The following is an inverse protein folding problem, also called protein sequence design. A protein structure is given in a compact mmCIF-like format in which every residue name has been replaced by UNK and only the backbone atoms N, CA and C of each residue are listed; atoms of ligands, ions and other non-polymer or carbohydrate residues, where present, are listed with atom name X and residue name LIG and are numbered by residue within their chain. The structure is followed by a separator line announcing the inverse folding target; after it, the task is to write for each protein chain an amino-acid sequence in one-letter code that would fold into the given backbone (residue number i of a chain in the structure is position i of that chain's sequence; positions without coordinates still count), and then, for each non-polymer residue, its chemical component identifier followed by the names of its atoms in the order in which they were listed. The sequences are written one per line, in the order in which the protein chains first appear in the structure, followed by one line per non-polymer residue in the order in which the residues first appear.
data_IF_218026915560
#
_entry.id   IF_218026915560
#
_cell.length_a   1.000
_cell.length_b   1.000
_cell.length_c   1.000
_cell.angle_alpha   90.00
_cell.angle_beta   90.00
_cell.angle_gamma   90.00
#
_symmetry.space_group_name_H-M   'P 1'
#
loop_
_entity.id
_entity.type
_entity.pdbx_description
1 polymer ?
#
# COMPACT_ATOMS: atom_id res chain seq x y z
N UNK A 1 79.62 -5.34 -49.06
CA UNK A 1 80.33 -5.26 -47.63
C UNK A 1 79.01 -5.54 -47.07
N UNK A 2 78.73 -6.53 -46.75
CA UNK A 2 78.06 -7.22 -45.44
C UNK A 2 78.42 -6.77 -44.54
N UNK A 3 77.33 -6.48 -43.27
CA UNK A 3 77.00 -7.47 -42.41
C UNK A 3 75.19 -7.12 -42.06
N UNK A 4 74.03 -7.54 -42.54
CA UNK A 4 73.48 -8.89 -41.50
C UNK A 4 73.67 -9.41 -40.13
N UNK A 5 72.42 -9.53 -39.12
CA UNK A 5 72.09 -10.00 -38.05
C UNK A 5 70.94 -9.33 -37.16
N UNK A 6 69.89 -9.53 -37.23
CA UNK A 6 69.09 -10.30 -36.69
C UNK A 6 68.60 -10.95 -35.53
N UNK A 7 67.81 -10.83 -34.66
CA UNK A 7 66.86 -12.20 -34.00
C UNK A 7 65.54 -11.83 -33.66
N UNK A 8 64.39 -12.10 -33.99
CA UNK A 8 63.39 -12.35 -33.14
C UNK A 8 63.78 -13.73 -32.38
N UNK A 9 62.70 -13.72 -30.52
CA UNK A 9 63.20 -14.77 -30.21
C UNK A 9 61.52 -14.72 -29.56
N UNK A 10 60.98 -15.42 -29.77
CA UNK A 10 59.82 -16.62 -28.98
C UNK A 10 60.32 -17.48 -28.31
N UNK A 11 59.64 -17.41 -26.55
CA UNK A 11 59.58 -18.34 -25.53
C UNK A 11 58.12 -18.90 -25.84
N UNK A 12 58.10 -20.28 -25.78
CA UNK A 12 56.92 -21.20 -25.59
C UNK A 12 56.93 -21.42 -23.65
N UNK A 13 55.55 -22.01 -23.43
CA UNK A 13 55.49 -22.68 -22.15
C UNK A 13 54.10 -23.61 -22.89
N UNK A 14 54.83 -25.23 -23.37
CA UNK A 14 54.20 -26.45 -23.53
C UNK A 14 53.54 -26.72 -21.72
N UNK A 15 52.54 -27.31 -22.39
CA UNK A 15 51.59 -28.49 -21.57
C UNK A 15 50.47 -28.91 -22.78
N UNK A 16 50.65 -30.33 -22.92
CA UNK A 16 49.70 -31.49 -22.71
C UNK A 16 47.98 -31.43 -22.39
N UNK A 17 46.99 -31.44 -22.89
CA UNK A 17 47.04 -32.80 -23.76
C UNK A 17 45.52 -32.89 -24.02
N UNK A 18 44.58 -32.88 -24.92
CA UNK A 18 43.22 -33.74 -25.02
C UNK A 18 42.76 -34.21 -26.62
N UNK A 19 42.52 -35.61 -26.80
CA UNK A 19 42.08 -36.23 -27.75
C UNK A 19 40.81 -35.51 -28.33
N UNK A 20 40.55 -35.39 -29.74
CA UNK A 20 38.86 -35.51 -30.03
C UNK A 20 38.33 -36.97 -29.78
N UNK A 21 36.64 -36.46 -29.29
CA UNK A 21 35.52 -37.13 -29.80
C UNK A 21 34.51 -36.17 -29.42
N UNK A 22 33.55 -36.15 -30.16
CA UNK A 22 31.96 -35.94 -30.39
C UNK A 22 31.23 -34.76 -29.79
N UNK A 23 30.79 -33.93 -30.72
CA UNK A 23 29.14 -33.66 -30.68
C UNK A 23 28.09 -34.15 -30.06
N UNK A 24 26.86 -33.45 -29.67
CA UNK A 24 26.41 -32.06 -30.56
C UNK A 24 25.30 -31.08 -29.16
N UNK A 25 25.83 -29.78 -29.61
CA UNK A 25 24.40 -29.28 -29.37
C UNK A 25 23.51 -28.99 -27.90
N UNK A 26 23.38 -28.10 -27.41
CA UNK A 26 21.82 -27.47 -27.14
C UNK A 26 22.34 -25.58 -27.58
N UNK A 27 21.56 -25.80 -28.47
CA UNK A 27 20.77 -24.08 -28.50
C UNK A 27 19.21 -24.27 -27.94
N UNK A 28 18.67 -23.49 -26.89
CA UNK A 28 17.90 -22.43 -26.41
C UNK A 28 17.77 -22.63 -25.53
N UNK A 29 18.09 -20.63 -24.96
CA UNK A 29 17.41 -20.43 -24.08
C UNK A 29 17.96 -20.18 -22.62
N UNK A 30 18.28 -19.41 -21.92
CA UNK A 30 18.41 -18.77 -20.97
C UNK A 30 18.58 -16.93 -20.25
N UNK A 31 17.31 -16.58 -20.56
CA UNK A 31 17.59 -15.03 -20.56
C UNK A 31 17.38 -14.58 -19.10
N UNK A 32 18.93 -14.38 -19.14
CA UNK A 32 19.31 -13.09 -17.58
C UNK A 32 19.58 -12.11 -18.17
N UNK A 33 17.82 -11.28 -17.78
CA UNK A 33 18.50 -9.95 -17.76
C UNK A 33 18.84 -9.49 -16.08
N UNK A 34 20.08 -9.26 -16.12
CA UNK A 34 20.99 -8.74 -15.13
C UNK A 34 20.86 -7.18 -15.13
N UNK A 35 19.79 -6.43 -14.60
CA UNK A 35 20.01 -4.96 -14.99
C UNK A 35 21.13 -4.51 -14.32
N UNK A 36 22.40 -3.71 -14.70
CA UNK A 36 23.18 -3.09 -14.19
C UNK A 36 23.24 -2.26 -13.42
N UNK A 37 23.09 -2.81 -11.80
CA UNK A 37 23.20 -2.24 -10.73
C UNK A 37 24.43 -1.59 -10.44
N UNK A 38 25.00 -1.10 -10.37
CA UNK A 38 26.26 0.17 -10.52
C UNK A 38 26.58 0.57 -11.65
N UNK A 39 26.25 1.46 -12.50
CA UNK A 39 26.61 2.07 -13.80
C UNK A 39 28.09 3.03 -12.56
N UNK A 40 28.99 2.68 -12.88
CA UNK A 40 30.20 4.20 -12.43
C UNK A 40 29.53 5.20 -12.67
N UNK A 41 29.70 6.41 -12.22
CA UNK A 41 30.13 7.52 -12.41
C UNK A 41 30.23 8.02 -13.72
N UNK A 42 29.49 8.23 -14.60
CA UNK A 42 30.07 8.02 -16.12
C UNK A 42 31.37 9.27 -16.04
N UNK A 43 32.15 8.51 -16.34
CA UNK A 43 33.79 8.95 -16.55
C UNK A 43 33.71 10.22 -17.70
N UNK A 44 34.39 10.83 -16.88
CA UNK A 44 34.35 12.41 -18.35
C UNK A 44 34.92 12.16 -19.13
N UNK A 45 34.83 11.31 -20.98
CA UNK A 45 35.52 11.11 -21.86
C UNK A 45 36.14 12.18 -22.47
N UNK A 46 37.11 12.98 -22.16
CA UNK A 46 38.24 13.97 -22.72
C UNK A 46 38.56 13.64 -24.60
N UNK A 47 38.00 14.12 -25.08
CA UNK A 47 38.31 13.89 -26.54
C UNK A 47 38.82 14.81 -27.07
N UNK A 48 40.25 15.00 -27.44
CA UNK A 48 40.82 16.15 -28.09
C UNK A 48 40.71 16.24 -29.71
N UNK A 49 40.31 16.84 -30.00
CA UNK A 49 39.90 17.48 -31.22
C UNK A 49 40.50 18.74 -31.99
N UNK A 50 41.48 18.32 -33.34
CA UNK A 50 41.99 19.38 -33.84
C UNK A 50 40.89 19.99 -34.85
N UNK A 51 41.08 21.18 -34.98
CA UNK A 51 40.03 22.37 -35.95
C UNK A 51 39.89 21.86 -36.54
N UNK A 52 40.83 21.28 -37.47
CA UNK A 52 40.51 20.76 -39.34
C UNK A 52 39.70 19.31 -38.99
N UNK A 53 39.28 18.83 -38.26
CA UNK A 53 38.56 17.77 -37.50
C UNK A 53 37.18 17.64 -37.79
N UNK A 54 36.65 18.45 -37.11
CA UNK A 54 35.76 19.42 -36.46
C UNK A 54 34.27 18.97 -37.61
N UNK A 55 34.53 19.90 -39.15
CA UNK A 55 33.85 19.56 -40.06
C UNK A 55 33.11 18.11 -40.18
N UNK A 56 34.62 17.60 -39.86
CA UNK A 56 33.76 15.83 -40.34
C UNK A 56 33.21 15.44 -39.48
N UNK A 57 33.62 16.16 -38.04
CA UNK A 57 32.48 15.45 -36.86
C UNK A 57 30.95 15.69 -36.80
N UNK A 58 30.96 16.87 -37.65
CA UNK A 58 29.43 17.42 -37.68
C UNK A 58 28.53 16.95 -38.71
N UNK A 59 29.52 16.97 -39.74
CA UNK A 59 28.92 15.95 -40.92
C UNK A 59 28.60 14.29 -40.55
N UNK A 60 29.33 13.70 -39.79
CA UNK A 60 29.07 12.24 -39.46
C UNK A 60 28.03 12.20 -38.27
N UNK A 61 28.08 12.90 -37.80
CA UNK A 61 26.94 12.71 -36.51
C UNK A 61 26.00 13.95 -36.68
N UNK A 62 24.61 13.75 -36.85
CA UNK A 62 23.71 14.87 -36.94
C UNK A 62 23.29 15.10 -35.69
N UNK A 63 23.76 14.60 -34.35
CA UNK A 63 23.34 15.50 -33.25
C UNK A 63 25.15 15.72 -32.24
N UNK A 64 25.83 16.78 -32.83
CA UNK A 64 26.95 17.03 -32.59
C UNK A 64 26.74 18.74 -32.53
N UNK A 65 26.57 19.44 -30.99
CA UNK A 65 26.10 20.69 -30.72
C UNK A 65 27.68 21.43 -30.58
N UNK A 66 27.99 22.55 -30.77
CA UNK A 66 29.13 23.30 -30.94
C UNK A 66 28.86 24.16 -29.78
N UNK A 67 29.79 24.46 -28.30
CA UNK A 67 28.98 25.26 -27.50
C UNK A 67 30.15 25.86 -26.65
N UNK A 68 30.65 27.06 -26.04
CA UNK A 68 31.31 27.76 -25.47
C UNK A 68 31.36 26.64 -23.91
N UNK A 69 32.94 26.10 -23.72
CA UNK A 69 33.09 25.59 -22.26
C UNK A 69 32.39 26.05 -21.20
N UNK A 70 32.13 27.40 -20.86
CA UNK A 70 31.52 27.60 -19.82
C UNK A 70 29.96 27.68 -19.37
N UNK A 71 29.25 27.71 -20.98
CA UNK A 71 27.81 26.90 -20.68
C UNK A 71 27.57 25.85 -20.79
N UNK A 72 28.56 24.67 -20.97
CA UNK A 72 28.69 23.36 -21.18
C UNK A 72 28.84 22.82 -19.46
N UNK A 73 29.80 23.83 -18.90
CA UNK A 73 30.15 23.79 -17.57
C UNK A 73 28.69 24.39 -16.50
N UNK A 74 27.84 25.22 -16.85
CA UNK A 74 26.40 25.68 -16.15
C UNK A 74 25.47 24.72 -16.74
N UNK A 75 25.58 23.97 -17.37
CA UNK A 75 24.70 22.96 -18.17
C UNK A 75 24.47 21.70 -17.27
N UNK A 76 25.97 21.02 -17.01
CA UNK A 76 26.49 19.93 -16.27
C UNK A 76 26.24 20.50 -14.91
N UNK A 77 26.42 21.84 -14.12
CA UNK A 77 26.25 22.53 -13.01
C UNK A 77 24.83 22.18 -12.48
N UNK A 78 24.01 22.76 -13.47
CA UNK A 78 22.50 22.44 -13.53
C UNK A 78 22.03 21.45 -13.60
N UNK A 79 22.50 20.10 -14.05
CA UNK A 79 21.81 19.07 -14.52
C UNK A 79 22.44 18.20 -12.94
N UNK A 80 23.74 18.06 -12.47
CA UNK A 80 24.15 17.71 -11.51
C UNK A 80 23.48 18.32 -10.22
N UNK A 81 23.57 19.54 -10.05
CA UNK A 81 22.64 20.17 -9.21
C UNK A 81 21.35 20.03 -8.64
N UNK A 82 20.69 20.14 -9.72
CA UNK A 82 19.23 19.11 -10.34
C UNK A 82 19.69 17.88 -10.32
N UNK A 83 20.27 17.09 -9.20
CA UNK A 83 20.27 16.20 -9.56
C UNK A 83 18.55 15.26 -10.04
N UNK A 84 19.28 14.56 -11.30
CA UNK A 84 17.86 13.64 -12.44
C UNK A 84 16.61 13.48 -11.39
N UNK A 85 15.89 14.60 -11.69
CA UNK A 85 14.25 15.00 -10.96
C UNK A 85 14.08 13.82 -10.51
N UNK A 86 13.89 13.13 -9.33
CA UNK A 86 13.29 11.98 -8.72
C UNK A 86 11.78 11.55 -9.69
N UNK A 87 12.19 10.46 -10.30
CA UNK A 87 11.21 9.54 -11.70
C UNK A 87 10.22 10.12 -10.66
N UNK A 88 8.92 10.88 -11.25
CA UNK A 88 7.97 11.76 -10.34
C UNK A 88 7.44 10.92 -9.77
N UNK A 89 7.69 11.18 -8.37
CA UNK A 89 6.86 9.96 -7.80
C UNK A 89 5.60 9.46 -7.61
N UNK A 90 4.82 8.39 -7.15
CA UNK A 90 3.53 7.99 -7.03
C UNK A 90 2.83 9.43 -6.77
N UNK A 91 1.64 10.15 -7.47
CA UNK A 91 1.40 11.16 -6.97
C UNK A 91 0.28 11.04 -5.50
N UNK A 92 0.56 9.75 -4.84
CA UNK A 92 -0.19 9.33 -3.17
C UNK A 92 1.00 8.43 -2.48
N UNK A 93 1.22 8.97 -1.24
CA UNK A 93 2.14 8.54 -0.79
C UNK A 93 1.94 6.92 -0.46
N UNK A 94 0.75 7.07 -0.16
CA UNK A 94 0.36 5.22 0.03
C UNK A 94 -1.71 5.67 0.15
N UNK A 95 -2.07 4.30 -0.40
CA UNK A 95 -3.43 3.88 -0.62
C UNK A 95 -4.22 2.54 0.44
N UNK A 96 -5.14 3.19 1.11
CA UNK A 96 -5.87 2.39 1.49
C UNK A 96 -6.95 1.18 0.27
N UNK A 97 -6.58 0.21 0.52
CA UNK A 97 -7.01 -0.76 -0.99
C UNK A 97 -8.50 -1.21 -0.27
N UNK A 98 -8.27 -1.59 1.06
CA UNK A 98 -9.54 -2.20 1.72
C UNK A 98 -9.71 -2.19 3.02
N UNK A 99 -10.72 -2.22 3.72
CA UNK A 99 -10.81 -2.21 4.72
C UNK A 99 -12.19 -2.83 5.56
N UNK A 100 -11.89 -3.58 6.73
CA UNK A 100 -12.53 -4.49 6.61
C UNK A 100 -13.57 -4.33 8.04
N UNK A 101 -14.46 -4.31 8.92
CA UNK A 101 -15.11 -3.70 10.01
C UNK A 101 -15.74 -4.67 10.18
N UNK A 102 -15.35 -5.08 11.83
CA UNK A 102 -16.27 -6.26 12.28
C UNK A 102 -16.78 -5.36 13.92
N UNK A 103 -17.97 -5.37 14.08
CA UNK A 103 -18.40 -4.50 15.54
C UNK A 103 -19.48 -5.24 15.93
N UNK A 104 -19.34 -5.47 17.19
CA UNK A 104 -20.13 -6.19 18.47
C UNK A 104 -20.63 -5.10 19.41
N UNK A 105 -21.79 -5.20 18.81
CA UNK A 105 -22.58 -4.50 19.84
C UNK A 105 -22.77 -4.74 21.61
N UNK A 106 -22.73 -4.20 22.31
CA UNK A 106 -23.03 -4.48 23.63
C UNK A 106 -23.72 -3.77 24.39
N UNK A 107 -24.46 -3.52 25.69
CA UNK A 107 -24.66 -2.77 25.64
C UNK A 107 -25.01 -1.13 26.13
N UNK A 108 -23.76 -0.78 26.17
CA UNK A 108 -23.24 0.72 26.41
C UNK A 108 -22.28 1.49 25.15
N UNK A 109 -21.34 0.07 24.54
CA UNK A 109 -20.69 0.48 23.43
C UNK A 109 -20.79 -0.79 22.60
N UNK A 110 -20.02 0.07 21.50
CA UNK A 110 -19.48 -1.06 20.43
C UNK A 110 -18.19 -1.14 20.26
N UNK A 111 -17.89 -2.28 20.19
CA UNK A 111 -16.13 -2.72 20.20
C UNK A 111 -16.20 -3.01 18.39
N UNK A 112 -15.37 -2.29 17.76
CA UNK A 112 -14.94 -2.41 16.41
C UNK A 112 -13.43 -2.86 16.25
N UNK A 113 -13.68 -4.19 15.28
CA UNK A 113 -12.14 -4.18 15.12
C UNK A 113 -11.97 -3.96 13.75
N UNK A 114 -11.01 -3.12 13.40
CA UNK A 114 -10.96 -3.10 11.98
C UNK A 114 -9.43 -3.53 11.34
N UNK A 115 -9.26 -4.33 10.18
CA UNK A 115 -8.29 -4.00 9.32
C UNK A 115 -8.46 -3.92 8.09
N UNK A 116 -7.17 -3.32 8.02
CA UNK A 116 -7.02 -2.13 6.42
C UNK A 116 -5.61 -2.97 5.82
N UNK A 117 -5.95 -3.00 4.96
CA UNK A 117 -5.08 -3.23 3.83
C UNK A 117 -4.01 -2.37 3.00
N UNK A 118 -3.31 -1.62 3.58
CA UNK A 118 -2.64 -0.21 2.88
C UNK A 118 -1.32 -0.68 2.12
N UNK A 119 -1.54 -0.13 0.87
CA UNK A 119 -0.18 0.06 -0.09
C UNK A 119 0.22 1.29 0.09
N UNK A 120 1.70 0.91 0.56
CA UNK A 120 2.21 2.26 0.23
C UNK A 120 3.73 2.11 -0.86
N UNK A 121 3.40 3.51 -1.23
CA UNK A 121 3.62 3.51 -3.00
C UNK A 121 4.58 4.09 -3.17
N UNK A 122 5.00 5.15 -1.94
CA UNK A 122 6.69 6.04 -1.82
C UNK A 122 7.49 5.06 -0.84
N UNK A 123 8.85 5.85 -1.24
CA UNK A 123 10.32 5.43 -0.42
C UNK A 123 10.01 6.32 0.50
N UNK A 124 10.47 5.76 1.86
CA UNK A 124 10.56 6.56 2.90
C UNK A 124 9.12 6.64 3.82
N UNK A 125 8.98 8.07 4.53
CA UNK A 125 8.17 8.21 5.73
C UNK A 125 6.96 8.47 5.18
N UNK A 126 5.60 7.71 4.97
CA UNK A 126 4.76 8.42 4.28
C UNK A 126 3.29 8.32 5.54
N UNK A 127 2.58 9.45 5.55
CA UNK A 127 2.26 10.00 6.26
C UNK A 127 0.50 9.65 5.13
N UNK A 128 -0.60 8.93 6.13
CA UNK A 128 -1.69 8.62 5.65
C UNK A 128 -2.93 9.06 6.50
N UNK A 129 -3.78 9.92 5.99
CA UNK A 129 -5.04 10.67 6.66
C UNK A 129 -5.65 9.71 7.62
N UNK A 130 -6.19 9.53 8.56
CA UNK A 130 -7.54 8.60 8.70
C UNK A 130 -8.40 9.55 9.27
N UNK A 131 -9.87 9.08 9.19
CA UNK A 131 -11.06 9.98 10.05
C UNK A 131 -11.25 8.85 11.18
N UNK A 132 -11.86 8.83 12.23
CA UNK A 132 -12.97 8.13 12.76
C UNK A 132 -13.48 8.96 14.18
N UNK A 133 -13.80 10.40 13.76
CA UNK A 133 -14.23 11.05 14.72
C UNK A 133 -14.48 11.09 16.32
N UNK A 134 -15.57 10.50 16.78
CA UNK A 134 -15.46 10.41 18.22
C UNK A 134 -15.00 9.09 18.99
N UNK A 135 -15.08 7.93 17.56
CA UNK A 135 -14.47 6.77 18.15
C UNK A 135 -12.90 6.81 19.32
N UNK A 136 -13.22 6.39 20.05
CA UNK A 136 -11.76 6.08 20.98
C UNK A 136 -11.11 5.21 20.14
N UNK A 137 -9.83 5.05 19.94
CA UNK A 137 -8.72 4.25 19.77
C UNK A 137 -8.32 3.63 20.65
N UNK A 138 -8.38 2.23 20.85
CA UNK A 138 -7.90 1.47 21.89
C UNK A 138 -6.30 0.73 21.80
N UNK A 139 -6.20 0.57 20.17
CA UNK A 139 -5.00 -0.43 19.81
C UNK A 139 -5.19 -0.53 18.18
N UNK A 140 -3.27 -0.28 17.82
CA UNK A 140 -3.15 -0.32 16.23
C UNK A 140 -1.59 -1.07 16.25
N UNK A 141 -2.15 -2.23 15.45
CA UNK A 141 -0.73 -3.08 14.99
C UNK A 141 -0.14 -2.77 13.46
N UNK A 142 0.53 -3.29 13.06
CA UNK A 142 0.76 -3.41 11.63
C UNK A 142 1.63 -4.03 11.49
N UNK A 143 1.58 -4.96 10.09
CA UNK A 143 2.60 -6.17 9.82
C UNK A 143 2.80 -5.86 8.41
N UNK A 144 4.22 -5.86 8.08
CA UNK A 144 5.37 -6.27 8.75
C UNK A 144 6.07 -5.60 9.79
N UNK A 145 5.90 -4.21 9.42
CA UNK A 145 6.52 -3.70 10.07
C UNK A 145 5.73 -2.16 11.07
N UNK A 146 6.42 -1.35 12.40
CA UNK A 146 5.71 -0.87 12.96
C UNK A 146 5.10 0.56 12.14
N UNK A 147 3.74 0.62 12.63
CA UNK A 147 2.70 1.71 12.18
C UNK A 147 2.92 2.77 13.68
N UNK A 148 2.91 4.00 12.89
CA UNK A 148 3.13 4.98 14.13
C UNK A 148 1.32 6.03 13.93
N UNK A 149 0.68 6.06 15.09
CA UNK A 149 -0.54 6.65 14.99
C UNK A 149 0.07 8.04 15.83
N UNK A 150 -0.56 9.76 14.86
CA UNK A 150 -0.14 10.47 15.31
C UNK A 150 -1.56 11.53 15.19
N UNK A 151 -1.75 11.82 16.36
CA UNK A 151 -3.42 12.68 16.56
C UNK A 151 -3.08 14.43 15.48
N UNK A 152 -3.69 14.23 14.39
CA UNK A 152 -3.50 15.76 14.21
C UNK A 152 -5.07 16.44 14.07
N UNK A 153 -5.89 15.93 14.87
CA UNK A 153 -6.75 17.03 15.00
C UNK A 153 -8.04 16.60 15.87
N UNK A 154 -8.91 16.75 16.37
CA UNK A 154 -10.12 16.41 16.82
C UNK A 154 -10.82 15.17 16.19
N UNK A 155 -10.74 14.18 16.35
CA UNK A 155 -10.95 13.16 14.94
C UNK A 155 -10.47 12.39 14.17
N UNK A 156 -9.08 13.66 13.82
CA UNK A 156 -8.25 13.27 12.95
C UNK A 156 -7.03 12.63 13.56
N UNK A 157 -6.74 11.74 12.58
CA UNK A 157 -5.22 10.97 13.07
C UNK A 157 -4.22 10.51 11.62
N UNK A 158 -3.39 10.23 12.04
CA UNK A 158 -2.31 9.92 10.07
C UNK A 158 -1.82 9.07 10.62
N UNK A 159 -1.55 7.90 9.94
CA UNK A 159 -0.73 6.61 10.02
C UNK A 159 0.40 7.33 9.24
N UNK A 160 1.69 6.91 10.09
CA UNK A 160 2.78 7.10 9.33
C UNK A 160 3.69 5.44 9.64
N UNK A 161 3.82 5.32 8.06
CA UNK A 161 4.76 4.04 7.79
C UNK A 161 6.03 4.96 7.39
N UNK A 162 6.81 3.69 7.58
CA UNK A 162 8.57 3.65 7.43
C UNK A 162 8.88 2.88 6.14
N UNK A 163 8.30 1.73 5.87
CA UNK A 163 8.58 0.93 5.13
C UNK A 163 7.49 0.79 3.17
N UNK A 164 8.12 1.12 2.59
CA UNK A 164 7.14 0.82 1.59
C UNK A 164 6.93 -0.48 0.96
N UNK A 165 5.11 -0.66 0.46
CA UNK A 165 4.90 -1.72 0.59
C UNK A 165 3.64 -2.02 0.95
N UNK A 166 3.16 -3.20 0.80
CA UNK A 166 2.19 -3.66 1.50
C UNK A 166 2.18 -4.20 2.75
N UNK A 167 1.07 -2.91 3.57
CA UNK A 167 0.70 -3.63 4.94
C UNK A 167 -0.48 -4.09 5.69
N UNK A 168 -0.73 -4.53 6.51
CA UNK A 168 -1.86 -5.26 7.11
C UNK A 168 -2.19 -4.25 8.09
N UNK A 169 -3.03 -3.45 8.38
CA UNK A 169 -3.36 -3.05 9.66
C UNK A 169 -4.24 -2.70 10.77
N UNK A 170 -4.09 -3.39 11.85
CA UNK A 170 -5.64 -3.65 12.79
C UNK A 170 -5.61 -2.76 13.99
N UNK A 171 -6.51 -2.32 13.77
CA UNK A 171 -7.08 -1.36 14.70
C UNK A 171 -8.26 -1.81 15.79
N UNK A 172 -7.78 -1.70 17.01
CA UNK A 172 -9.04 -2.16 17.92
C UNK A 172 -9.96 -0.27 18.10
N UNK A 173 -11.31 -0.40 18.14
CA UNK A 173 -11.98 1.13 17.75
C UNK A 173 -12.97 0.77 18.88
N UNK A 174 -13.62 1.67 19.79
CA UNK A 174 -14.53 1.63 20.62
C UNK A 174 -15.72 2.83 20.16
N UNK A 175 -16.62 2.55 20.47
CA UNK A 175 -17.98 4.17 20.09
C UNK A 175 -19.04 3.60 21.08
N UNK A 176 -19.71 4.79 21.67
CA UNK A 176 -20.93 4.97 22.49
C UNK A 176 -21.96 4.22 21.52
N UNK A 177 -23.05 3.70 22.09
CA UNK A 177 -24.58 3.40 21.85
C UNK A 177 -25.54 4.54 22.72
N UNK A 178 -26.14 4.71 21.15
CA UNK A 178 -26.89 5.84 21.33
C UNK A 178 -28.67 5.40 21.44
N UNK A 179 -28.93 5.60 22.88
CA UNK A 179 -30.31 4.77 23.10
C UNK A 179 -31.16 5.78 22.76
N UNK A 180 -31.94 5.39 22.24
CA UNK A 180 -33.30 6.51 22.14
C UNK A 180 -34.84 5.40 21.58
N UNK A 181 -35.83 6.57 22.21
CA UNK A 181 -37.07 5.30 21.98
C UNK A 181 -37.49 4.56 20.53
N UNK A 182 -36.75 5.18 19.57
CA UNK A 182 -37.01 4.78 18.34
C UNK A 182 -36.05 3.00 17.78
N UNK A 183 -35.27 3.28 19.17
CA UNK A 183 -33.79 2.00 19.17
C UNK A 183 -32.82 2.31 19.37
N UNK A 184 -31.86 1.51 19.00
CA UNK A 184 -30.03 1.61 19.59
C UNK A 184 -29.50 2.28 18.21
N UNK A 185 -28.51 3.34 18.19
CA UNK A 185 -27.92 3.74 17.20
C UNK A 185 -26.70 3.63 17.84
N UNK A 186 -25.47 3.57 16.60
CA UNK A 186 -24.42 4.22 16.64
C UNK A 186 -24.00 5.28 15.12
N UNK A 187 -23.40 6.01 15.59
CA UNK A 187 -22.70 6.45 14.55
C UNK A 187 -20.87 6.46 14.71
N UNK A 188 -20.59 5.75 13.18
CA UNK A 188 -19.31 5.49 13.14
C UNK A 188 -18.42 6.99 11.88
N UNK A 189 -17.72 7.66 12.13
CA UNK A 189 -16.72 7.96 10.91
C UNK A 189 -15.64 7.32 10.44
N UNK A 190 -15.67 6.37 8.90
CA UNK A 190 -14.57 5.67 8.38
C UNK A 190 -13.91 6.37 7.76
N UNK A 191 -12.81 6.34 7.66
CA UNK A 191 -11.64 6.73 6.04
C UNK A 191 -12.33 5.86 4.85
N UNK A 192 -12.42 7.08 3.83
CA UNK A 192 -12.98 6.65 2.63
C UNK A 192 -12.21 6.00 1.91
N UNK A 193 -12.18 4.68 1.32
CA UNK A 193 -11.49 3.68 0.99
C UNK A 193 -12.24 2.92 -0.22
N UNK A 194 -11.72 1.85 -1.30
CA UNK A 194 -12.33 1.58 -2.15
C UNK A 194 -13.18 0.48 -2.20
N UNK A 195 -12.86 -0.50 -0.79
CA UNK A 195 -13.64 -1.52 -0.52
C UNK A 195 -14.35 -1.84 0.85
N UNK A 196 -15.35 -1.09 1.62
CA UNK A 196 -15.23 -1.11 2.52
C UNK A 196 -16.42 -2.25 3.33
N UNK A 197 -16.42 -3.45 3.40
CA UNK A 197 -16.97 -4.66 4.30
C UNK A 197 -17.15 -4.34 5.95
N UNK A 198 -18.10 -4.32 6.09
CA UNK A 198 -19.07 -3.85 7.26
C UNK A 198 -19.34 -5.52 8.21
N UNK A 199 -18.89 -5.48 9.18
CA UNK A 199 -20.12 -6.52 9.87
C UNK A 199 -20.21 -5.95 10.96
N UNK A 200 -21.67 -6.30 11.78
CA UNK A 200 -22.64 -5.93 12.83
C UNK A 200 -23.38 -7.24 13.64
N UNK A 201 -22.19 -7.96 14.87
CA UNK A 201 -23.49 -8.44 15.53
C UNK A 201 -23.77 -7.85 16.85
N UNK A 202 -25.14 -7.95 17.11
CA UNK A 202 -25.83 -7.59 18.09
C UNK A 202 -26.52 -8.73 18.88
N UNK A 203 -26.39 -8.81 20.28
CA UNK A 203 -26.62 -10.00 21.03
C UNK A 203 -28.05 -10.26 21.38
N UNK A 204 -28.99 -9.39 20.86
CA UNK A 204 -30.66 -9.50 21.20
C UNK A 204 -30.97 -10.29 19.79
N UNK A 205 -31.82 -11.06 19.69
CA UNK A 205 -32.63 -11.66 18.77
C UNK A 205 -33.91 -11.65 18.18
N UNK A 206 -34.29 -11.66 16.84
CA UNK A 206 -35.14 -11.05 15.92
C UNK A 206 -34.80 -9.33 16.16
N UNK A 207 -33.74 -8.60 15.87
CA UNK A 207 -33.68 -7.28 15.93
C UNK A 207 -33.90 -6.97 14.23
N UNK A 208 -33.93 -6.19 13.87
CA UNK A 208 -34.28 -5.36 12.83
C UNK A 208 -33.19 -4.13 12.93
N UNK A 209 -32.38 -4.75 11.79
CA UNK A 209 -31.16 -3.77 11.58
C UNK A 209 -31.06 -3.17 10.44
N UNK A 210 -30.90 -2.08 10.20
CA UNK A 210 -31.07 -1.01 9.21
C UNK A 210 -29.23 0.00 9.10
N UNK A 211 -28.63 -0.42 8.28
CA UNK A 211 -27.28 0.46 7.74
C UNK A 211 -27.18 1.46 6.70
N UNK A 212 -27.01 2.30 6.98
CA UNK A 212 -26.98 3.75 6.27
C UNK A 212 -25.44 4.25 6.23
N UNK A 213 -24.72 4.51 4.91
CA UNK A 213 -25.48 4.08 3.86
C UNK A 213 -25.90 2.45 3.72
N UNK A 214 -26.90 2.23 2.46
CA UNK A 214 -27.41 1.37 2.16
C UNK A 214 -26.94 0.72 0.53
N UNK A 215 -25.58 0.02 0.51
CA UNK A 215 -25.60 -0.52 -0.61
C UNK A 215 -25.79 -1.81 -1.25
N UNK A 216 -25.20 -2.18 0.02
CA UNK A 216 -25.49 -4.39 -0.20
C UNK A 216 -25.51 -4.66 1.36
N UNK A 217 -26.64 -5.41 2.12
CA UNK A 217 -26.84 -5.83 3.03
C UNK A 217 -27.51 -7.63 2.90
N UNK A 218 -26.85 -8.39 3.61
CA UNK A 218 -27.09 -9.48 3.75
C UNK A 218 -27.24 -9.99 5.31
N UNK A 219 -28.59 -10.90 5.46
CA UNK A 219 -28.02 -11.28 6.80
C UNK A 219 -27.37 -12.26 7.14
N UNK A 220 -26.46 -12.85 7.85
CA UNK A 220 -25.54 -13.96 7.98
C UNK A 220 -26.20 -14.47 8.85
N UNK A 221 -26.00 -15.84 8.51
CA UNK A 221 -26.69 -17.49 9.76
C UNK A 221 -25.65 -16.92 10.94
N UNK A 222 -27.02 -16.89 11.71
CA UNK A 222 -26.51 -16.28 13.46
C UNK A 222 -27.22 -17.56 14.45
N UNK A 223 -26.35 -17.45 15.47
CA UNK A 223 -26.76 -18.08 16.64
C UNK A 223 -28.18 -17.82 17.16
N UNK A 224 -29.18 -18.85 17.78
CA UNK A 224 -30.29 -18.74 18.68
C UNK A 224 -30.35 -16.88 18.94
N UNK A 225 -29.76 -16.48 19.85
CA UNK A 225 -29.62 -15.14 20.26
C UNK A 225 -28.50 -14.22 19.86
N UNK A 226 -28.44 -14.12 18.53
CA UNK A 226 -27.54 -13.29 17.87
C UNK A 226 -27.58 -12.89 16.58
N UNK A 227 -27.65 -11.71 16.25
CA UNK A 227 -28.19 -11.15 14.66
C UNK A 227 -27.11 -10.55 14.28
N UNK A 228 -26.50 -11.43 13.36
CA UNK A 228 -25.36 -11.06 12.57
C UNK A 228 -26.15 -10.16 11.10
N UNK A 229 -25.34 -9.73 10.70
CA UNK A 229 -25.28 -8.61 9.65
C UNK A 229 -23.96 -8.84 8.92
N UNK A 230 -23.86 -8.53 7.53
CA UNK A 230 -23.03 -8.22 6.51
C UNK A 230 -23.49 -7.04 5.67
N UNK A 231 -22.76 -6.19 5.52
CA UNK A 231 -23.03 -4.95 4.41
C UNK A 231 -21.36 -4.79 3.82
N UNK A 232 -21.49 -4.50 2.49
CA UNK A 232 -20.58 -3.68 1.57
C UNK A 232 -20.94 -2.18 1.44
N UNK A 233 -20.56 -1.38 2.06
CA UNK A 233 -21.08 -0.01 1.74
C UNK A 233 -20.16 1.30 0.90
N UNK A 234 -19.30 0.06 -0.25
CA UNK A 234 -18.42 0.90 -0.95
C UNK A 234 -17.54 2.32 -0.16
N UNK A 235 -17.36 3.49 -1.21
CA UNK A 235 -16.71 4.33 -0.62
C UNK A 235 -17.82 5.41 0.18
N UNK A 236 -17.59 5.98 1.51
CA UNK A 236 -18.37 6.61 2.56
C UNK A 236 -17.20 6.67 3.08
N UNK A 237 -17.99 8.08 4.22
CA UNK A 237 -16.87 8.76 4.85
C UNK A 237 -17.75 8.46 6.98
N UNK A 238 -18.96 7.63 6.85
CA UNK A 238 -19.44 7.73 7.29
C UNK A 238 -20.62 6.28 8.05
N UNK A 239 -20.63 5.59 8.59
CA UNK A 239 -21.79 4.82 9.23
C UNK A 239 -22.48 4.77 9.99
N UNK A 240 -23.29 4.53 9.57
CA UNK A 240 -24.89 4.50 10.86
C UNK A 240 -25.43 3.75 10.76
N UNK A 241 -25.61 2.93 12.01
CA UNK A 241 -26.33 1.88 12.10
C UNK A 241 -27.44 1.61 13.23
N UNK A 242 -28.56 1.79 12.99
CA UNK A 242 -29.70 1.73 13.77
C UNK A 242 -30.53 0.59 13.73
N UNK A 243 -30.69 -0.07 14.83
CA UNK A 243 -31.59 -1.54 15.36
C UNK A 243 -32.54 -1.30 16.50
N UNK A 244 -33.45 -2.08 16.02
CA UNK A 244 -34.82 -2.10 17.19
C UNK A 244 -35.46 -3.39 17.02
N UNK A 245 -36.04 -3.65 18.20
CA UNK A 245 -36.69 -4.80 18.34
C UNK A 245 -37.93 -4.99 17.29
N UNK A 246 -37.92 -6.04 16.45
CA UNK A 246 -39.08 -6.67 15.81
C UNK A 246 -40.10 -6.82 16.31
N UNK A 247 -41.34 -5.78 16.60
CA UNK A 247 -42.59 -5.77 17.15
C UNK A 247 -43.05 -6.77 16.57
N UNK A 248 -43.14 -8.00 17.92
CA UNK A 248 -43.83 -9.21 17.45
C UNK A 248 -43.53 -10.28 18.58
N UNK A 249 -43.44 -9.91 19.63
CA UNK A 249 -42.86 -10.31 20.89
C UNK A 249 -44.24 -10.30 21.96
N UNK A 250 -44.94 -10.96 22.00
CA UNK A 250 -46.35 -11.25 22.73
C UNK A 250 -46.20 -10.39 24.13
N UNK A 251 -46.53 -9.36 24.57
CA UNK A 251 -45.87 -9.27 26.27
C UNK A 251 -46.67 -10.34 26.87
N UNK A 252 -45.74 -11.43 27.85
CA UNK A 252 -46.00 -12.37 28.41
C UNK A 252 -46.62 -12.05 29.82
N UNK A 253 -48.25 -12.00 29.56
CA UNK A 253 -48.98 -11.51 30.74
C UNK A 253 -49.08 -12.84 31.09
N UNK A 254 -47.87 -13.54 31.83
CA UNK A 254 -48.51 -14.71 32.42
C UNK A 254 -47.70 -14.88 33.61
N UNK A 255 -48.17 -13.71 34.93
CA UNK A 255 -47.84 -13.45 36.02
C UNK A 255 -49.17 -12.80 37.02
N UNK A 256 -50.32 -13.09 36.50
CA UNK A 256 -51.79 -12.39 37.52
C UNK A 256 -52.35 -13.73 37.52
N UNK A 257 -52.13 -14.44 37.65
CA UNK A 257 -53.67 -15.96 37.22
C UNK A 257 -53.39 -16.58 38.73
N UNK A 258 -52.54 -17.16 39.44
CA UNK A 258 -52.51 -17.76 40.97
C UNK A 258 -52.51 -16.33 41.79
N UNK A 259 -53.12 -15.42 42.46
CA UNK A 259 -53.83 -15.43 43.71
C UNK A 259 -55.20 -14.98 43.48
N UNK A 260 -55.92 -16.08 43.77
CA UNK A 260 -57.18 -16.34 44.74
C UNK A 260 -57.79 -18.11 44.23
N UNK A 261 -57.70 -18.31 45.43
CA UNK A 261 -58.56 -19.64 45.93
C UNK A 261 -58.42 -20.34 47.06
N UNK A 262 -58.36 -20.08 47.93
CA UNK A 262 -59.81 -20.15 49.27
C UNK A 262 -59.34 -21.67 49.43
#
# INVERSE_FOLDING_TARGET
MQLHGWQWVIVFAATCQLAAAQDPNPATATNSATAPEDAPPVAEQRVYLPYRALRTVFEKHGAAVFMPFQEYLKLWEQTLGRGLRPAEGPPVGGVITSAQYAAVAEKDLVRIQAEFDVQVLQSGWVELPIRFGQAAIGSVSAEPGPVLLRGTGEGEYALLFSQSGRHKVRMELSTRVITAPEGRSFDLQIPTVGITTFQLTVPDADQTIELQPKLLQQAAPSEPNTTRINASLGSTGQVTARWHPRVGTKPDMELLASATSA
#
